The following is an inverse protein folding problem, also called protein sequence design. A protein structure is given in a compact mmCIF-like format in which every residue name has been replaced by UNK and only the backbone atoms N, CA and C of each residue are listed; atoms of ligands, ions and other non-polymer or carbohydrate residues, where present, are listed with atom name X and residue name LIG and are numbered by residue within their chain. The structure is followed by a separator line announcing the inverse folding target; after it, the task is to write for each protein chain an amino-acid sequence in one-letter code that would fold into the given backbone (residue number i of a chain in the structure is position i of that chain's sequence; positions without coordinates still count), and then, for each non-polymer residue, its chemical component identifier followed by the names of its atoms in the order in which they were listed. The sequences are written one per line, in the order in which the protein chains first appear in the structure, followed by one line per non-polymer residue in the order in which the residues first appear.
data_IF_739880975889
#
_entry.id   IF_739880975889
#
_cell.length_a   1.000
_cell.length_b   1.000
_cell.length_c   1.000
_cell.angle_alpha   90.00
_cell.angle_beta   90.00
_cell.angle_gamma   90.00
#
_symmetry.space_group_name_H-M   'P 1'
#
loop_
_entity.id
_entity.type
_entity.pdbx_description
1 polymer ?
#
# COMPACT_ATOMS: atom_id res chain seq x y z
N UNK A 1 -17.84 79.53 7.71
CA UNK A 1 -18.34 77.65 8.39
C UNK A 1 -18.67 76.63 7.53
N UNK A 2 -18.31 75.76 7.32
CA UNK A 2 -18.68 74.38 7.20
C UNK A 2 -18.57 74.33 5.46
N UNK A 3 -17.77 73.53 5.31
CA UNK A 3 -16.98 72.91 3.92
C UNK A 3 -18.16 71.53 4.00
N UNK A 4 -18.74 71.53 2.64
CA UNK A 4 -19.21 70.21 2.17
C UNK A 4 -18.57 70.03 1.32
N UNK A 5 -17.97 68.43 1.74
CA UNK A 5 -17.33 68.05 0.50
C UNK A 5 -18.17 65.84 0.35
N UNK A 6 -19.24 65.55 0.36
CA UNK A 6 -19.44 64.20 0.05
C UNK A 6 -17.97 63.82 -0.78
N UNK A 7 -17.82 62.47 -0.41
CA UNK A 7 -17.40 61.04 -1.70
C UNK A 7 -17.71 60.13 -0.80
N UNK A 8 -17.88 59.41 -1.36
CA UNK A 8 -18.63 57.51 -1.81
C UNK A 8 -17.46 56.87 -1.82
N UNK A 9 -17.92 55.72 -1.15
CA UNK A 9 -17.29 54.15 -1.77
C UNK A 9 -16.17 53.95 -1.10
N UNK A 10 -16.23 52.41 -0.42
CA UNK A 10 -14.78 51.58 -0.19
C UNK A 10 -15.50 50.40 0.74
N UNK A 11 -16.59 49.95 1.07
CA UNK A 11 -16.80 48.48 1.30
C UNK A 11 -15.94 47.69 0.34
N UNK A 12 -14.58 46.94 0.78
CA UNK A 12 -14.17 46.22 0.11
C UNK A 12 -14.91 45.04 1.16
N UNK A 13 -15.74 43.71 0.81
CA UNK A 13 -16.01 42.83 1.32
C UNK A 13 -14.77 42.25 0.89
N UNK A 14 -14.04 41.53 1.56
CA UNK A 14 -13.48 40.11 1.46
C UNK A 14 -13.82 38.74 1.63
N UNK A 15 -14.23 38.44 0.53
CA UNK A 15 -14.80 36.84 0.06
C UNK A 15 -13.57 36.22 -0.08
N UNK A 16 -12.79 35.68 1.35
CA UNK A 16 -11.91 34.62 0.69
C UNK A 16 -13.17 33.22 0.00
N UNK A 17 -12.93 33.40 -1.27
CA UNK A 17 -13.12 32.20 -1.30
C UNK A 17 -12.27 31.02 -1.39
N UNK A 18 -12.60 30.47 -0.90
CA UNK A 18 -11.31 28.86 -0.70
C UNK A 18 -11.72 28.38 -1.68
N UNK A 19 -10.96 28.29 -3.09
CA UNK A 19 -10.80 27.62 -4.29
C UNK A 19 -10.92 26.30 -4.27
N UNK A 20 -11.21 25.36 -3.64
CA UNK A 20 -11.21 23.97 -4.04
C UNK A 20 -11.35 23.49 -5.36
N UNK A 21 -9.81 23.64 -6.31
CA UNK A 21 -9.63 23.17 -7.22
C UNK A 21 -10.25 21.79 -7.49
N UNK A 22 -10.92 21.64 -8.11
CA UNK A 22 -11.68 20.04 -8.33
C UNK A 22 -11.23 19.79 -9.54
N UNK A 23 -10.25 18.56 -9.36
CA UNK A 23 -9.43 18.69 -10.57
C UNK A 23 -10.63 17.46 -11.16
N UNK A 24 -10.68 18.14 -12.44
CA UNK A 24 -11.27 17.36 -13.46
C UNK A 24 -11.21 15.98 -13.73
N UNK A 25 -11.37 14.50 -13.16
CA UNK A 25 -10.98 13.64 -13.29
C UNK A 25 -11.87 13.28 -14.86
N UNK A 26 -11.12 13.44 -15.99
CA UNK A 26 -11.49 13.03 -16.98
C UNK A 26 -12.24 11.38 -17.08
N UNK A 27 -13.11 10.81 -17.15
CA UNK A 27 -13.67 9.42 -17.77
C UNK A 27 -13.32 9.05 -18.01
N UNK A 28 -12.12 8.06 -18.19
CA UNK A 28 -11.74 7.17 -19.04
C UNK A 28 -12.18 5.98 -18.70
N UNK A 29 -13.22 5.36 -19.16
CA UNK A 29 -13.86 4.29 -19.19
C UNK A 29 -13.33 3.03 -19.30
N UNK A 30 -11.87 2.52 -18.54
CA UNK A 30 -11.50 1.89 -18.23
C UNK A 30 -11.50 1.05 -16.28
N UNK A 31 -12.65 0.41 -15.91
CA UNK A 31 -12.81 -0.03 -14.34
C UNK A 31 -11.58 -1.15 -14.82
N UNK A 32 -10.41 -0.73 -14.27
CA UNK A 32 -9.29 -0.95 -13.61
C UNK A 32 -9.36 -0.52 -12.40
N UNK A 33 -9.56 -1.51 -11.40
CA UNK A 33 -9.28 -2.19 -10.30
C UNK A 33 -8.27 -1.69 -9.71
N UNK A 34 -8.01 -0.12 -9.63
CA UNK A 34 -6.67 0.04 -8.86
C UNK A 34 -6.32 -0.62 -7.57
N UNK A 35 -6.70 -1.99 -7.69
CA UNK A 35 -6.00 -2.48 -6.18
C UNK A 35 -4.81 -1.87 -5.41
N UNK A 36 -5.84 -1.06 -4.15
CA UNK A 36 -4.74 -0.33 -3.73
C UNK A 36 -3.86 -1.18 -2.75
N UNK A 37 -2.37 -1.05 -2.65
CA UNK A 37 -1.57 -1.21 -1.36
C UNK A 37 -1.77 -0.94 -0.46
N UNK A 38 -2.14 -2.38 0.32
CA UNK A 38 -2.45 -2.49 1.89
C UNK A 38 -1.12 -2.38 2.73
N UNK A 39 -1.28 -2.05 4.25
CA UNK A 39 0.02 -1.64 5.37
C UNK A 39 -0.30 -3.21 5.72
N UNK A 40 0.67 -3.95 6.58
CA UNK A 40 0.86 -4.28 7.45
C UNK A 40 0.15 -3.82 8.51
N UNK A 41 0.48 -4.80 9.98
CA UNK A 41 -0.10 -4.04 11.38
C UNK A 41 1.56 -3.63 11.59
N UNK A 42 1.68 -2.33 11.94
CA UNK A 42 3.36 -1.77 11.59
C UNK A 42 2.58 -0.29 13.07
N UNK A 43 3.64 -0.41 14.11
CA UNK A 43 3.83 0.69 14.67
C UNK A 43 4.43 1.75 14.11
N UNK A 44 4.07 3.65 14.20
CA UNK A 44 4.73 4.56 13.27
C UNK A 44 6.69 4.68 13.35
N UNK A 45 6.63 3.92 14.29
CA UNK A 45 8.36 4.41 13.86
C UNK A 45 9.09 3.21 13.48
N UNK A 46 8.12 1.71 12.92
CA UNK A 46 8.70 0.93 12.18
C UNK A 46 9.03 0.82 10.74
N UNK A 47 9.66 0.35 10.23
CA UNK A 47 9.48 -0.13 8.58
C UNK A 47 8.25 -0.43 8.05
N UNK A 48 7.58 -0.57 7.90
CA UNK A 48 6.15 -1.11 7.49
C UNK A 48 6.48 -1.63 5.81
N UNK A 49 6.13 -2.88 5.80
CA UNK A 49 5.76 -3.58 3.95
C UNK A 49 4.70 -2.76 3.85
N UNK A 50 4.13 -2.57 2.73
CA UNK A 50 3.53 -2.34 1.57
C UNK A 50 3.08 -3.21 0.56
N UNK A 51 1.73 -4.17 0.45
CA UNK A 51 1.58 -4.90 -0.11
C UNK A 51 0.83 -5.20 -1.27
N UNK A 52 0.58 -5.04 -2.08
CA UNK A 52 -0.27 -5.10 -3.35
C UNK A 52 -0.41 -6.71 -3.87
N UNK A 53 -1.80 -7.07 -3.48
CA UNK A 53 -2.31 -8.78 -3.88
C UNK A 53 -3.07 -8.75 -5.16
N UNK A 54 -3.29 -9.09 -6.34
CA UNK A 54 -3.92 -8.92 -7.12
C UNK A 54 -3.64 -10.31 -8.24
N UNK A 55 -4.78 -10.50 -8.66
CA UNK A 55 -4.58 -12.16 -9.60
C UNK A 55 -3.77 -11.85 -10.69
N UNK A 56 -3.15 -12.79 -10.79
CA UNK A 56 -1.85 -12.72 -11.73
C UNK A 56 -2.48 -12.78 -13.73
N UNK A 57 -2.13 -11.69 -14.09
CA UNK A 57 -3.52 -11.67 -15.49
C UNK A 57 -3.15 -12.42 -15.93
N UNK A 58 -2.21 -13.36 -16.53
CA UNK A 58 -1.99 -14.03 -17.38
C UNK A 58 -2.83 -15.73 -16.50
N UNK A 59 -2.62 -15.97 -15.73
CA UNK A 59 -3.19 -17.12 -14.85
C UNK A 59 -4.04 -17.30 -13.50
N UNK A 60 -5.42 -17.12 -13.68
CA UNK A 60 -6.06 -16.57 -12.24
C UNK A 60 -5.85 -17.94 -11.38
N UNK A 61 -4.87 -19.38 -11.66
CA UNK A 61 -4.31 -20.06 -10.65
C UNK A 61 -3.43 -19.45 -9.85
N UNK A 62 -2.64 -18.28 -9.80
CA UNK A 62 -1.76 -17.72 -9.64
C UNK A 62 -2.01 -15.83 -8.59
N UNK A 63 -1.59 -15.86 -7.63
CA UNK A 63 -1.73 -14.47 -7.37
C UNK A 63 -0.25 -13.77 -7.17
N UNK A 64 -0.30 -12.58 -7.52
CA UNK A 64 0.69 -11.81 -7.81
C UNK A 64 0.80 -11.11 -6.63
N UNK A 65 1.98 -10.86 -5.76
CA UNK A 65 1.78 -9.86 -4.70
C UNK A 65 3.04 -9.11 -4.85
N UNK A 66 3.15 -7.88 -4.63
CA UNK A 66 3.98 -6.81 -5.15
C UNK A 66 4.59 -6.58 -3.67
N UNK A 67 5.70 -6.29 -2.84
CA UNK A 67 6.19 -5.97 -1.91
C UNK A 67 7.06 -4.65 -2.24
N UNK A 68 6.40 -3.31 -1.37
CA UNK A 68 6.98 -2.43 -1.54
C UNK A 68 7.19 -2.06 -0.11
N UNK A 69 9.26 -1.85 -0.40
CA UNK A 69 9.77 -0.88 1.41
C UNK A 69 9.74 0.48 0.88
N UNK A 70 9.85 1.34 2.04
CA UNK A 70 9.84 2.78 1.57
C UNK A 70 10.75 3.04 2.99
N UNK A 71 11.89 3.67 2.65
CA UNK A 71 12.89 4.18 4.01
C UNK A 71 13.41 5.32 3.62
N UNK A 72 13.31 5.97 4.59
CA UNK A 72 14.57 6.99 4.81
C UNK A 72 15.93 7.17 3.98
N UNK A 73 16.76 6.22 4.72
CA UNK A 73 17.99 5.57 4.44
C UNK A 73 18.46 4.76 3.74
N UNK A 74 17.65 3.82 3.64
CA UNK A 74 18.84 2.23 2.78
C UNK A 74 17.30 1.82 1.82
N UNK A 75 17.76 1.41 0.89
CA UNK A 75 17.40 0.28 -0.14
C UNK A 75 17.87 -0.98 0.45
N UNK A 76 16.95 -1.99 0.13
CA UNK A 76 16.62 -3.32 0.26
C UNK A 76 16.85 -4.40 -0.83
N UNK A 77 17.53 -5.07 -0.51
CA UNK A 77 17.31 -5.99 -1.52
C UNK A 77 16.32 -7.57 -1.26
N UNK A 78 15.29 -7.49 -1.69
CA UNK A 78 14.41 -8.45 -1.18
C UNK A 78 14.57 -9.91 -1.79
N UNK A 79 14.54 -10.71 -0.70
CA UNK A 79 15.41 -11.87 -0.85
C UNK A 79 14.32 -13.27 -0.99
N UNK A 80 12.74 -12.60 0.34
CA UNK A 80 12.09 -13.58 -0.26
C UNK A 80 10.88 -13.31 0.80
N UNK A 81 9.56 -13.28 0.77
CA UNK A 81 8.38 -13.20 1.31
C UNK A 81 8.23 -14.99 1.92
N UNK A 82 7.83 -14.34 2.95
CA UNK A 82 7.42 -15.81 4.12
C UNK A 82 5.76 -15.27 5.01
N UNK A 83 5.34 -16.35 4.92
CA UNK A 83 3.76 -15.87 5.55
C UNK A 83 4.21 -17.32 6.50
N UNK A 84 4.04 -16.47 7.71
CA UNK A 84 3.43 -17.90 8.73
C UNK A 84 2.89 -17.80 9.62
N UNK A 85 1.85 -18.94 9.50
CA UNK A 85 0.76 -18.69 9.63
C UNK A 85 0.41 -19.98 10.71
N UNK A 86 0.30 -19.35 12.02
CA UNK A 86 0.01 -20.53 13.11
C UNK A 86 1.07 -21.55 13.26
N UNK A 87 2.28 -20.79 13.29
CA UNK A 87 3.59 -21.56 13.48
C UNK A 87 4.28 -22.10 11.78
N UNK A 88 3.33 -22.22 10.97
CA UNK A 88 3.59 -22.79 9.65
C UNK A 88 4.02 -22.16 8.66
N UNK A 89 5.35 -22.46 7.74
CA UNK A 89 5.98 -21.54 7.33
C UNK A 89 5.71 -21.46 5.76
N UNK A 90 5.42 -20.69 4.76
CA UNK A 90 5.59 -20.38 3.43
C UNK A 90 6.09 -19.74 2.80
N UNK A 91 7.39 -20.15 2.75
CA UNK A 91 8.15 -19.34 1.48
C UNK A 91 8.79 -18.80 0.47
N UNK A 92 8.22 -18.14 -0.44
CA UNK A 92 8.43 -17.89 -1.92
C UNK A 92 9.58 -16.79 -2.24
N UNK A 93 10.59 -16.87 -3.33
CA UNK A 93 11.48 -16.25 -3.89
C UNK A 93 10.95 -15.67 -4.82
N UNK A 94 11.65 -14.26 -5.06
CA UNK A 94 10.92 -13.10 -5.85
C UNK A 94 10.80 -13.56 -7.33
N UNK A 95 10.05 -13.12 -8.14
CA UNK A 95 10.10 -13.81 -9.90
C UNK A 95 11.09 -12.30 -10.24
N UNK A 96 11.52 -11.39 -9.62
CA UNK A 96 12.47 -10.50 -10.40
C UNK A 96 13.35 -9.76 -8.89
N UNK A 97 14.52 -9.31 -10.05
CA UNK A 97 15.57 -8.73 -8.71
C UNK A 97 14.61 -7.53 -8.28
N UNK A 98 15.40 -6.96 -6.99
CA UNK A 98 14.58 -5.70 -6.52
C UNK A 98 14.80 -4.29 -7.01
N UNK A 99 14.10 -3.49 -7.97
CA UNK A 99 14.13 -2.83 -8.20
C UNK A 99 14.23 -1.92 -6.88
N UNK A 100 15.37 -0.54 -7.30
CA UNK A 100 15.72 0.37 -6.35
C UNK A 100 15.22 1.56 -7.13
N UNK A 101 14.17 2.76 -6.50
CA UNK A 101 14.44 3.78 -7.11
C UNK A 101 14.37 5.45 -5.88
N UNK A 102 14.38 6.13 -6.36
CA UNK A 102 14.60 7.51 -5.68
C UNK A 102 14.13 8.43 -6.68
N UNK A 103 13.05 9.24 -6.12
CA UNK A 103 12.42 10.20 -7.27
C UNK A 103 13.32 11.68 -6.74
N UNK A 104 14.53 11.77 -5.58
CA UNK A 104 14.88 13.01 -5.13
C UNK A 104 15.67 12.70 -3.74
N UNK A 105 16.47 13.47 -3.42
CA UNK A 105 17.28 13.33 -1.95
C UNK A 105 16.18 13.75 -0.71
N UNK A 106 15.39 14.16 -0.64
CA UNK A 106 14.60 14.08 0.20
C UNK A 106 12.99 12.97 0.24
N UNK A 107 12.93 12.34 -0.94
CA UNK A 107 11.68 11.52 -1.14
C UNK A 107 12.35 10.37 -0.89
N UNK A 108 11.80 8.98 0.23
CA UNK A 108 12.30 8.09 0.93
C UNK A 108 12.91 7.20 0.05
N UNK A 109 13.66 6.51 -0.05
CA UNK A 109 14.19 5.62 -0.85
C UNK A 109 13.25 4.43 -0.61
N UNK A 110 12.72 3.68 -2.29
CA UNK A 110 12.06 2.45 -2.55
C UNK A 110 12.49 1.74 -2.99
N UNK A 111 12.05 0.32 -2.23
CA UNK A 111 12.82 -1.12 -3.07
C UNK A 111 11.31 -1.95 -3.47
N UNK A 112 11.23 -2.50 -4.28
CA UNK A 112 9.92 -3.14 -4.85
C UNK A 112 10.44 -4.23 -5.55
N UNK A 113 9.83 -5.37 -5.59
CA UNK A 113 9.93 -6.62 -5.92
C UNK A 113 8.51 -7.01 -6.04
N UNK A 114 8.25 -8.30 -6.70
CA UNK A 114 7.26 -9.08 -6.94
C UNK A 114 7.18 -10.69 -6.57
N UNK A 115 6.12 -11.62 -6.02
CA UNK A 115 5.76 -12.74 -5.56
C UNK A 115 4.90 -13.26 -6.68
N UNK A 116 4.81 -14.06 -6.94
CA UNK A 116 4.13 -15.52 -7.63
C UNK A 116 3.87 -16.59 -6.89
N UNK A 117 2.47 -16.41 -6.23
CA UNK A 117 1.85 -17.54 -5.23
C UNK A 117 0.75 -18.32 -5.70
N UNK A 118 0.87 -19.22 -5.48
CA UNK A 118 0.07 -20.15 -5.88
C UNK A 118 -1.02 -20.28 -5.36
N UNK A 119 -2.92 -19.76 -6.41
CA UNK A 119 -3.81 -19.19 -5.58
C UNK A 119 -4.60 -20.46 -4.28
N UNK A 120 -4.11 -21.55 -4.82
CA UNK A 120 -3.93 -22.67 -3.72
C UNK A 120 -3.67 -22.01 -2.29
N UNK A 121 -2.85 -21.02 -2.03
CA UNK A 121 -2.47 -20.97 -0.58
C UNK A 121 -3.08 -20.17 0.00
N UNK A 122 -4.40 -19.70 -0.84
CA UNK A 122 -4.78 -18.42 -0.16
C UNK A 122 -6.23 -19.55 0.82
N UNK A 123 -6.05 -20.70 0.61
CA UNK A 123 -6.89 -21.34 1.64
C UNK A 123 -6.35 -21.82 2.75
N UNK A 124 -5.26 -21.38 3.14
CA UNK A 124 -4.37 -21.26 4.58
C UNK A 124 -4.79 -20.41 5.39
N UNK A 125 -5.23 -19.63 4.96
CA UNK A 125 -6.12 -18.45 5.89
C UNK A 125 -7.33 -18.71 6.41
N UNK A 126 -7.82 -20.20 5.72
CA UNK A 126 -9.24 -20.38 6.52
C UNK A 126 -9.11 -20.74 7.49
N UNK A 127 -9.26 -20.08 8.85
CA UNK A 127 -9.12 -20.47 10.31
C UNK A 127 -7.58 -20.08 11.16
N UNK A 128 -7.18 -19.78 10.60
CA UNK A 128 -5.80 -19.18 10.49
C UNK A 128 -6.20 -18.12 11.83
N UNK A 129 -4.98 -18.66 12.93
CA UNK A 129 -5.75 -17.71 14.53
C UNK A 129 -4.56 -16.43 14.64
N UNK A 130 -3.56 -16.81 13.70
CA UNK A 130 -2.10 -15.68 13.51
C UNK A 130 -1.67 -15.70 12.20
N UNK A 131 -1.47 -14.54 11.55
CA UNK A 131 -0.24 -14.95 10.56
C UNK A 131 0.60 -13.42 10.52
N UNK A 132 1.85 -14.03 10.04
CA UNK A 132 3.19 -12.82 10.53
C UNK A 132 3.57 -12.89 8.72
N UNK A 133 4.04 -12.04 8.40
CA UNK A 133 4.57 -11.79 6.98
C UNK A 133 5.93 -11.72 7.28
N UNK A 134 7.01 -12.15 6.91
CA UNK A 134 8.49 -11.91 7.30
C UNK A 134 8.63 -11.50 5.58
N UNK A 135 9.08 -10.07 5.66
CA UNK A 135 10.32 -9.49 4.54
C UNK A 135 11.36 -9.87 4.94
N UNK A 136 12.90 -11.20 4.15
CA UNK A 136 13.47 -11.39 4.18
C UNK A 136 14.22 -10.57 3.35
N UNK A 137 15.51 -9.38 3.85
CA UNK A 137 16.35 -8.43 2.95
C UNK A 137 17.88 -8.84 3.37
N UNK A 138 18.48 -8.29 2.12
CA UNK A 138 20.24 -7.89 2.71
C UNK A 138 20.24 -7.57 4.02
N UNK A 139 19.18 -6.65 4.64
CA UNK A 139 19.68 -5.78 6.05
C UNK A 139 18.77 -6.50 7.24
N UNK A 140 18.45 -8.03 7.13
CA UNK A 140 17.88 -8.40 7.89
C UNK A 140 16.35 -8.97 7.87
N UNK A 141 15.58 -9.53 8.63
CA UNK A 141 14.16 -9.91 8.23
C UNK A 141 13.48 -8.61 9.01
N UNK A 142 12.16 -8.10 8.22
CA UNK A 142 11.09 -7.12 8.92
C UNK A 142 9.67 -8.09 9.37
N UNK A 143 9.71 -8.32 10.20
CA UNK A 143 8.21 -9.18 10.60
C UNK A 143 7.07 -8.20 11.02
N UNK A 144 6.27 -8.12 10.40
CA UNK A 144 5.18 -7.60 11.17
C UNK A 144 3.57 -8.44 10.89
N UNK A 145 2.85 -8.67 11.76
CA UNK A 145 1.65 -9.03 11.81
C UNK A 145 0.12 -8.83 10.65
N UNK A 146 0.02 -9.59 10.01
CA UNK A 146 -0.89 -9.08 8.90
C UNK A 146 -2.58 -9.28 9.67
N UNK A 147 -2.71 -10.81 10.63
CA UNK A 147 -3.82 -10.98 11.35
C UNK A 147 -3.65 -11.36 12.35
N UNK A 148 -4.49 -11.03 13.26
CA UNK A 148 -4.86 -11.50 14.74
C UNK A 148 -6.40 -11.78 14.88
N UNK A 149 -6.67 -12.23 15.79
CA UNK A 149 -8.16 -12.09 15.94
C UNK A 149 -8.96 -10.62 16.59
N UNK A 150 -7.77 -10.13 17.36
CA UNK A 150 -8.17 -8.61 17.84
C UNK A 150 -7.44 -7.57 16.93
N UNK A 151 -6.95 -7.85 15.57
CA UNK A 151 -6.27 -6.78 14.87
C UNK A 151 -6.28 -7.28 13.02
N UNK A 152 -6.55 -6.76 12.35
CA UNK A 152 -6.95 -7.22 10.30
C UNK A 152 -5.91 -5.96 10.30
N UNK A 153 -5.22 -6.26 9.52
CA UNK A 153 -4.33 -5.65 8.71
C UNK A 153 -4.97 -5.06 7.14
N UNK A 154 -4.99 -3.99 6.40
CA UNK A 154 -5.62 -3.31 5.26
C UNK A 154 -5.10 -5.02 3.93
N UNK A 155 -3.63 -5.27 3.93
CA UNK A 155 -3.41 -6.68 3.65
C UNK A 155 -3.99 -7.62 3.39
N UNK A 156 -4.39 -8.05 5.08
CA UNK A 156 -5.40 -9.07 5.15
C UNK A 156 -6.75 -8.82 4.39
N UNK A 157 -7.32 -7.80 4.49
CA UNK A 157 -8.54 -7.93 3.88
C UNK A 157 -8.66 -7.76 2.25
N UNK A 158 -7.43 -7.24 1.89
CA UNK A 158 -7.02 -7.49 0.44
C UNK A 158 -7.05 -8.74 -0.25
N UNK A 159 -6.43 -9.89 0.58
CA UNK A 159 -6.42 -10.98 0.65
C UNK A 159 -7.82 -11.85 0.32
N UNK A 160 -8.32 -11.54 1.39
CA UNK A 160 -9.72 -12.03 1.62
C UNK A 160 -11.05 -11.66 1.06
N UNK A 161 -10.53 -10.51 -0.11
CA UNK A 161 -11.72 -9.62 -1.01
C UNK A 161 -10.89 -10.20 -2.29
N UNK A 162 -9.63 -10.77 -2.28
CA UNK A 162 -9.20 -11.42 -3.57
C UNK A 162 -9.69 -12.73 -3.77
N UNK A 163 -9.75 -13.60 -2.48
CA UNK A 163 -10.20 -14.71 -2.34
C UNK A 163 -11.49 -14.75 -2.75
N UNK A 164 -12.67 -14.01 -2.30
CA UNK A 164 -13.56 -14.18 -2.43
C UNK A 164 -14.59 -13.99 -4.07
N UNK A 165 -13.41 -12.90 -4.88
CA UNK A 165 -13.85 -12.96 -6.41
C UNK A 165 -13.60 -13.92 -6.70
N UNK A 166 -13.13 -15.06 -6.40
CA UNK A 166 -12.72 -16.69 -7.40
C UNK A 166 -14.83 -17.35 -7.36
N UNK A 167 -14.68 -16.76 -6.12
CA UNK A 167 -16.44 -17.53 -5.92
C UNK A 167 -17.36 -17.09 -7.16
#
# INVERSE_FOLDING_TARGET
MMKKALFLLGTCLLTTACSTTSYKSTTTTATSELKTAGQLNCLPTELCPSLLVKWDEKQKNQVRVDVHLSSSYNFYDINSLVFDIDGKQFSYNPAQATEKTTVSRFVPKHSTTYFIIPSQFLQEFKNAKNINVLVKTDKGIIERNMYSPQKQSSVYKNFVELYQSLK
#
